data_IF_105882104168
#
_entry.id   IF_105882104168
#
_cell.length_a   1.000
_cell.length_b   1.000
_cell.length_c   1.000
_cell.angle_alpha   90.00
_cell.angle_beta   90.00
_cell.angle_gamma   90.00
#
_symmetry.space_group_name_H-M   'P 1'
#
loop_
_entity.id
_entity.type
_entity.pdbx_description
1 polymer ?
#
# COMPACT_ATOMS: atom_id res chain seq x y z
N UNK A 1 -5.24 -35.22 30.90
CA UNK A 1 -5.10 -33.73 29.97
C UNK A 1 -6.13 -34.09 29.07
N UNK A 2 -7.20 -32.92 29.13
CA UNK A 2 -8.15 -33.23 27.85
C UNK A 2 -8.00 -31.89 27.17
N UNK A 3 -7.69 -31.92 25.95
CA UNK A 3 -7.06 -30.52 25.20
C UNK A 3 -8.09 -30.05 24.72
N UNK A 4 -8.08 -28.75 25.23
CA UNK A 4 -9.17 -27.54 24.59
C UNK A 4 -9.36 -27.51 23.14
N UNK A 5 -10.01 -27.97 22.88
CA UNK A 5 -10.15 -27.91 21.46
C UNK A 5 -11.47 -26.58 20.65
N UNK A 6 -10.54 -25.96 20.31
CA UNK A 6 -11.58 -24.09 19.99
C UNK A 6 -12.55 -24.70 19.30
N UNK A 7 -13.81 -24.69 19.99
CA UNK A 7 -15.10 -24.38 19.69
C UNK A 7 -15.40 -23.63 18.13
N UNK A 8 -15.22 -24.29 17.52
CA UNK A 8 -15.97 -24.14 15.56
C UNK A 8 -17.48 -23.97 15.75
N UNK A 9 -17.88 -22.85 16.82
CA UNK A 9 -19.06 -23.25 16.62
C UNK A 9 -19.56 -22.22 15.05
N UNK A 10 -21.27 -22.27 14.92
CA UNK A 10 -21.61 -22.37 14.06
C UNK A 10 -21.42 -21.16 13.71
N UNK A 11 -21.48 -20.09 14.89
CA UNK A 11 -21.21 -18.69 14.69
C UNK A 11 -20.01 -18.29 13.37
N UNK A 12 -19.36 -18.92 13.93
CA UNK A 12 -17.73 -18.53 13.00
C UNK A 12 -18.26 -19.10 11.35
N UNK A 13 -18.84 -20.28 11.29
CA UNK A 13 -19.03 -20.72 10.10
C UNK A 13 -20.14 -19.12 9.29
N UNK A 14 -21.27 -18.92 10.05
CA UNK A 14 -22.31 -18.03 9.35
C UNK A 14 -21.48 -16.30 9.27
N UNK A 15 -20.57 -16.11 10.10
CA UNK A 15 -19.57 -15.12 9.81
C UNK A 15 -18.58 -14.94 8.78
N UNK A 16 -17.80 -16.30 8.22
CA UNK A 16 -17.11 -16.39 7.06
C UNK A 16 -18.50 -16.65 6.07
N UNK A 17 -19.22 -16.86 6.01
CA UNK A 17 -20.36 -16.60 4.94
C UNK A 17 -20.78 -15.35 4.75
N UNK A 18 -21.29 -14.79 5.55
CA UNK A 18 -21.57 -13.60 5.66
C UNK A 18 -20.21 -12.30 5.10
N UNK A 19 -19.07 -12.59 5.65
CA UNK A 19 -17.77 -11.93 5.15
C UNK A 19 -17.12 -12.18 3.65
N UNK A 20 -18.20 -13.35 2.89
CA UNK A 20 -18.15 -13.87 1.46
C UNK A 20 -19.19 -13.34 0.88
N UNK A 21 -20.18 -13.21 1.40
CA UNK A 21 -21.53 -12.61 0.52
C UNK A 21 -21.31 -11.24 0.40
N UNK A 22 -20.83 -10.44 0.92
CA UNK A 22 -21.00 -8.54 0.93
C UNK A 22 -19.91 -8.51 -0.04
N UNK A 23 -18.67 -8.62 -0.11
CA UNK A 23 -17.87 -8.21 -1.24
C UNK A 23 -18.29 -9.34 -2.80
N UNK A 24 -19.14 -10.11 -2.38
CA UNK A 24 -19.76 -11.01 -4.14
C UNK A 24 -20.66 -9.60 -4.27
N UNK A 25 -21.75 -9.18 -3.27
CA UNK A 25 -23.10 -8.31 -3.46
C UNK A 25 -22.50 -7.04 -3.97
N UNK A 26 -20.78 -6.72 -3.22
CA UNK A 26 -20.75 -4.73 -3.55
C UNK A 26 -20.26 -4.92 -5.35
N UNK A 27 -21.00 -3.61 -6.18
CA UNK A 27 -20.43 -3.26 -7.16
C UNK A 27 -19.37 -2.11 -7.01
N UNK A 28 -18.01 -2.48 -8.09
CA UNK A 28 -17.77 -1.23 -8.23
C UNK A 28 -17.18 -0.72 -9.41
N UNK A 29 -17.85 0.41 -9.80
CA UNK A 29 -17.77 1.58 -11.13
C UNK A 29 -16.36 2.17 -11.28
N UNK A 30 -15.92 1.93 -12.37
CA UNK A 30 -14.34 2.49 -12.52
C UNK A 30 -13.90 3.11 -13.93
N UNK A 31 -13.02 3.84 -14.18
CA UNK A 31 -12.89 4.23 -15.18
C UNK A 31 -11.07 4.61 -15.13
N UNK A 32 -10.33 4.37 -14.05
CA UNK A 32 -9.24 3.92 -13.93
C UNK A 32 -8.29 3.73 -15.03
N UNK A 33 -7.83 4.48 -15.64
CA UNK A 33 -6.46 4.42 -16.69
C UNK A 33 -5.42 2.70 -16.21
N UNK A 34 -5.89 2.01 -16.75
CA UNK A 34 -4.88 0.94 -16.23
C UNK A 34 -3.90 0.29 -17.48
N UNK A 35 -2.55 0.48 -17.92
CA UNK A 35 -2.15 -0.06 -18.70
C UNK A 35 -1.91 1.23 -19.89
N UNK A 36 -2.58 2.42 -19.81
CA UNK A 36 -2.44 3.46 -20.95
C UNK A 36 -3.80 3.78 -21.19
N UNK A 37 -4.72 3.13 -21.21
CA UNK A 37 -6.37 2.98 -21.58
C UNK A 37 -7.16 3.21 -20.56
N UNK A 38 -7.96 4.02 -20.87
CA UNK A 38 -8.70 4.40 -19.89
C UNK A 38 -10.26 3.68 -20.25
N UNK A 39 -10.68 2.72 -19.20
CA UNK A 39 -11.52 1.42 -19.96
C UNK A 39 -13.04 1.99 -18.17
N UNK A 40 -13.92 2.38 -18.86
CA UNK A 40 -15.14 1.83 -17.71
C UNK A 40 -15.46 0.61 -17.83
N UNK A 41 -15.93 -0.02 -16.29
CA UNK A 41 -16.15 -1.40 -16.42
C UNK A 41 -16.83 -1.25 -14.70
N UNK A 42 -17.71 -2.26 -15.29
CA UNK A 42 -18.73 -2.77 -13.21
C UNK A 42 -18.26 -4.19 -13.02
N UNK A 43 -17.94 -3.93 -11.86
CA UNK A 43 -17.44 -5.18 -11.29
C UNK A 43 -17.66 -5.52 -10.05
N UNK A 44 -17.52 -7.01 -9.44
CA UNK A 44 -17.73 -7.31 -8.02
C UNK A 44 -16.14 -7.38 -7.76
N UNK A 45 -15.69 -7.15 -6.50
CA UNK A 45 -14.84 -7.82 -6.01
C UNK A 45 -14.22 -9.42 -5.53
N UNK A 46 -15.55 -10.15 -5.19
CA UNK A 46 -15.33 -11.67 -5.86
C UNK A 46 -16.71 -11.94 -6.64
N UNK A 47 -16.13 -12.62 -8.01
CA UNK A 47 -17.04 -13.07 -8.84
C UNK A 47 -18.13 -14.76 -8.26
N UNK A 48 -17.12 -15.61 -7.47
CA UNK A 48 -17.43 -16.72 -6.89
C UNK A 48 -17.30 -17.16 -5.54
N UNK A 49 -17.80 -17.35 -4.21
CA UNK A 49 -17.22 -17.50 -3.53
C UNK A 49 -18.21 -19.00 -3.23
N UNK A 50 -17.16 -20.86 -2.87
CA UNK A 50 -17.81 -21.67 -2.12
C UNK A 50 -16.78 -22.33 -1.26
N UNK A 51 -17.82 -23.02 -0.52
CA UNK A 51 -17.72 -23.49 0.74
C UNK A 51 -17.92 -24.82 0.71
N UNK A 52 -16.88 -25.88 1.15
CA UNK A 52 -17.26 -27.31 0.74
C UNK A 52 -17.09 -27.96 2.51
N UNK A 53 -18.70 -28.73 2.66
CA UNK A 53 -18.38 -29.43 4.03
C UNK A 53 -18.86 -30.54 3.92
N UNK A 54 -18.24 -31.41 4.87
CA UNK A 54 -18.57 -32.89 4.95
C UNK A 54 -20.45 -33.06 5.19
N UNK A 55 -21.23 -32.59 6.45
CA UNK A 55 -22.51 -32.43 6.54
C UNK A 55 -22.39 -31.39 6.71
N UNK A 56 -24.16 -30.94 7.45
CA UNK A 56 -24.56 -29.80 7.10
C UNK A 56 -23.86 -29.34 8.88
N UNK A 57 -23.68 -29.85 10.31
CA UNK A 57 -22.88 -29.95 11.01
C UNK A 57 -21.38 -30.43 11.38
N UNK A 58 -21.53 -30.72 10.16
CA UNK A 58 -19.69 -31.23 9.89
C UNK A 58 -18.65 -30.09 9.87
N UNK A 59 -17.00 -30.45 9.87
CA UNK A 59 -16.30 -29.62 9.62
C UNK A 59 -16.14 -28.79 8.24
N UNK A 60 -15.68 -28.11 7.78
CA UNK A 60 -15.39 -26.98 7.01
C UNK A 60 -14.07 -27.56 6.72
N UNK A 61 -14.44 -28.43 4.86
CA UNK A 61 -13.13 -28.92 4.05
C UNK A 61 -12.55 -28.34 3.07
N UNK A 62 -13.05 -27.17 2.37
CA UNK A 62 -12.78 -26.23 1.66
C UNK A 62 -13.37 -25.07 1.31
N UNK A 63 -12.33 -23.83 1.22
CA UNK A 63 -12.99 -22.48 0.50
C UNK A 63 -12.28 -22.05 -0.35
N UNK A 64 -13.19 -21.98 -1.66
CA UNK A 64 -12.75 -21.46 -3.17
C UNK A 64 -12.97 -19.87 -2.90
N UNK A 65 -12.60 -19.28 -3.54
CA UNK A 65 -12.67 -17.62 -3.95
C UNK A 65 -12.00 -17.41 -5.17
N UNK A 66 -13.21 -17.33 -6.37
CA UNK A 66 -12.85 -16.51 -7.85
C UNK A 66 -13.19 -15.09 -7.42
N UNK A 67 -11.70 -14.27 -7.59
CA UNK A 67 -11.55 -12.60 -7.83
C UNK A 67 -11.98 -12.53 -9.18
N UNK A 68 -12.53 -11.02 -9.29
CA UNK A 68 -12.76 -10.49 -10.28
C UNK A 68 -11.34 -10.18 -11.69
N UNK A 69 -11.53 -10.09 -12.87
CA UNK A 69 -10.34 -10.62 -13.24
C UNK A 69 -9.79 -8.88 -13.48
N UNK A 70 -10.67 -7.87 -13.05
CA UNK A 70 -9.63 -6.47 -12.74
C UNK A 70 -8.87 -6.25 -11.59
N UNK A 71 -9.58 -7.44 -10.20
CA UNK A 71 -8.84 -7.23 -8.96
C UNK A 71 -7.70 -8.16 -9.28
N UNK A 72 -7.75 -9.44 -10.31
CA UNK A 72 -6.45 -10.11 -10.13
C UNK A 72 -5.48 -9.78 -11.33
N UNK A 73 -6.08 -8.88 -12.26
CA UNK A 73 -4.98 -8.01 -13.10
C UNK A 73 -4.38 -6.64 -12.47
N UNK A 74 -5.46 -5.99 -11.23
CA UNK A 74 -4.39 -5.07 -10.53
C UNK A 74 -3.04 -5.65 -9.29
N UNK A 75 -3.49 -7.02 -9.26
CA UNK A 75 -2.31 -7.77 -8.26
C UNK A 75 -1.55 -7.96 -9.02
N UNK A 76 -1.53 -8.41 -10.23
CA UNK A 76 -0.24 -9.07 -11.35
C UNK A 76 0.42 -7.40 -11.61
N UNK A 77 -0.61 -6.46 -11.94
CA UNK A 77 0.26 -5.56 -12.25
C UNK A 77 1.04 -4.73 -11.37
N UNK A 78 0.98 -5.31 -10.00
CA UNK A 78 1.50 -4.97 -8.90
C UNK A 78 1.04 -3.67 -8.54
N UNK A 79 -0.28 -2.84 -8.65
CA UNK A 79 -0.67 -1.86 -8.73
C UNK A 79 -1.59 -2.12 -7.17
N UNK A 80 -1.31 -2.83 -6.03
CA UNK A 80 -1.68 -2.73 -4.67
C UNK A 80 -0.77 -2.48 -3.34
N UNK A 81 -1.51 -1.40 -2.86
CA UNK A 81 -0.99 -1.35 -1.33
C UNK A 81 -0.52 -2.26 -0.56
N UNK A 82 0.82 -2.40 -0.12
CA UNK A 82 1.10 -3.15 0.65
C UNK A 82 1.47 -2.49 2.31
N UNK A 83 0.28 -3.36 2.82
CA UNK A 83 -0.19 -3.11 4.51
C UNK A 83 0.40 -4.00 5.22
N UNK A 84 1.42 -3.53 6.42
CA UNK A 84 1.80 -4.06 7.57
C UNK A 84 0.89 -5.38 8.16
N UNK A 85 1.47 -6.34 8.26
CA UNK A 85 0.61 -7.62 9.15
C UNK A 85 0.21 -7.08 10.33
N UNK A 86 0.85 -5.97 11.50
CA UNK A 86 0.03 -5.56 12.09
C UNK A 86 -1.76 -4.49 11.94
N UNK A 87 -1.67 -4.61 10.92
CA UNK A 87 -2.59 -3.61 10.43
C UNK A 87 -4.31 -4.77 11.07
N UNK A 88 -3.84 -5.51 11.04
CA UNK A 88 -5.11 -6.50 10.96
C UNK A 88 -5.31 -6.76 12.83
N UNK A 89 -4.50 -6.04 13.44
CA UNK A 89 -4.59 -6.02 15.11
C UNK A 89 -5.42 -4.94 15.72
N UNK A 90 -5.22 -3.67 14.33
CA UNK A 90 -6.33 -2.52 14.59
C UNK A 90 -7.65 -3.20 14.63
N UNK A 91 -8.72 -2.70 15.40
CA UNK A 91 -10.17 -3.50 15.88
C UNK A 91 -11.03 -2.84 15.70
N UNK A 92 -10.95 -1.36 15.15
CA UNK A 92 -11.79 -0.17 14.98
C UNK A 92 -11.68 0.08 13.24
N UNK A 93 -12.80 0.09 12.92
CA UNK A 93 -12.77 0.50 11.14
C UNK A 93 -12.34 1.48 10.77
N UNK A 94 -12.52 3.01 11.55
CA UNK A 94 -11.88 4.36 11.46
C UNK A 94 -10.53 4.42 11.45
N UNK A 95 -10.00 3.49 12.67
CA UNK A 95 -8.46 3.38 12.81
C UNK A 95 -7.48 2.60 11.78
N UNK A 96 -8.43 1.69 11.31
CA UNK A 96 -7.86 1.21 10.17
C UNK A 96 -7.76 1.84 8.68
N UNK A 97 -9.60 2.43 8.99
CA UNK A 97 -8.97 3.71 7.71
C UNK A 97 -8.27 4.20 7.71
N UNK A 98 -7.90 5.46 9.25
CA UNK A 98 -6.70 6.46 9.03
C UNK A 98 -5.12 5.78 8.54
N UNK A 99 -5.03 4.09 8.92
CA UNK A 99 -4.10 3.60 8.37
C UNK A 99 -3.59 3.42 6.80
N UNK A 100 -4.75 2.99 6.28
CA UNK A 100 -4.91 2.87 4.75
C UNK A 100 -4.42 4.42 3.55
N UNK A 101 -4.81 5.50 4.49
CA UNK A 101 -4.86 6.60 4.04
C UNK A 101 -3.69 6.86 4.40
N UNK A 102 -3.17 6.97 5.62
CA UNK A 102 -1.34 7.24 5.96
C UNK A 102 -0.74 6.62 5.03
N UNK A 103 -0.95 5.09 4.83
CA UNK A 103 -0.25 4.46 4.09
C UNK A 103 0.01 5.06 2.67
N UNK A 104 -1.29 5.55 2.01
CA UNK A 104 -1.44 5.69 0.59
C UNK A 104 -0.97 7.44 0.69
N UNK A 105 -0.91 7.83 1.48
CA UNK A 105 -0.31 9.63 1.22
C UNK A 105 0.30 10.21 1.97
N UNK A 106 0.94 9.68 3.03
CA UNK A 106 2.15 9.05 3.90
C UNK A 106 3.31 8.43 3.26
N UNK A 107 3.07 7.31 2.92
CA UNK A 107 3.76 6.02 2.50
C UNK A 107 5.61 6.11 3.08
N UNK A 108 6.27 6.60 2.36
CA UNK A 108 7.88 6.63 3.26
C UNK A 108 8.33 8.44 3.42
N UNK A 109 7.41 9.23 3.04
CA UNK A 109 7.70 10.63 3.72
C UNK A 109 7.61 10.67 5.15
N UNK A 110 8.64 11.22 5.68
CA UNK A 110 8.32 11.94 6.92
C UNK A 110 7.67 12.36 7.67
N UNK A 111 6.58 13.06 6.82
CA UNK A 111 5.40 13.12 7.59
C UNK A 111 4.12 13.44 6.59
N UNK A 112 2.55 13.92 6.77
CA UNK A 112 1.48 14.16 5.72
C UNK A 112 0.51 14.61 6.71
N UNK A 113 0.57 15.78 6.29
CA UNK A 113 -1.08 16.68 7.07
C UNK A 113 -2.29 16.16 6.39
N UNK A 114 -3.15 16.51 6.89
CA UNK A 114 -5.07 16.57 6.16
C UNK A 114 -5.59 17.12 7.45
N UNK A 115 -6.16 17.93 6.77
CA UNK A 115 -7.48 18.68 7.69
C UNK A 115 -8.58 17.78 8.60
N UNK A 116 -9.26 17.90 8.97
CA UNK A 116 -10.29 17.14 9.79
C UNK A 116 -11.32 17.32 8.73
N UNK A 117 -11.54 17.68 8.14
CA UNK A 117 -12.99 17.93 7.17
C UNK A 117 -12.58 16.91 5.93
N UNK A 118 -10.84 17.05 5.38
CA UNK A 118 -11.10 16.56 4.37
C UNK A 118 -10.69 14.57 4.61
N UNK A 119 -9.79 14.57 6.19
CA UNK A 119 -9.88 13.58 6.54
C UNK A 119 -11.30 12.64 6.83
N UNK A 120 -12.37 13.33 7.18
CA UNK A 120 -13.77 13.35 7.70
C UNK A 120 -14.22 12.61 6.22
N UNK A 121 -13.95 13.17 4.75
CA UNK A 121 -14.14 12.94 3.48
C UNK A 121 -13.77 11.59 2.70
N UNK A 122 -12.39 11.75 3.19
CA UNK A 122 -11.80 10.45 2.31
C UNK A 122 -11.97 9.38 3.44
N UNK A 123 -12.20 9.02 4.81
CA UNK A 123 -13.04 8.24 5.20
C UNK A 123 -14.09 7.83 5.28
N UNK A 124 -15.47 8.60 4.47
CA UNK A 124 -16.38 8.42 4.14
C UNK A 124 -17.52 8.39 5.60
N UNK A 125 -16.76 8.99 6.13
CA UNK A 125 -17.82 9.22 7.48
C UNK A 125 -18.97 9.99 7.37
N UNK A 126 -19.99 9.61 8.02
CA UNK A 126 -21.01 10.16 8.05
C UNK A 126 -21.56 10.92 8.96
N UNK A 127 -20.79 10.92 10.41
CA UNK A 127 -20.89 11.38 11.34
C UNK A 127 -20.89 12.99 11.19
N UNK A 128 -21.35 13.92 12.51
CA UNK A 128 -20.67 14.95 12.10
C UNK A 128 -19.64 15.32 12.21
N UNK A 129 -18.70 16.69 12.15
CA UNK A 129 -17.23 17.10 12.23
C UNK A 129 -17.12 16.93 13.56
N UNK A 130 -17.95 17.43 14.35
CA UNK A 130 -17.80 17.39 15.97
C UNK A 130 -17.07 15.51 16.63
N UNK A 131 -18.64 14.88 16.15
CA UNK A 131 -18.12 13.78 16.79
C UNK A 131 -17.16 12.66 15.83
N UNK A 132 -16.97 13.33 14.23
CA UNK A 132 -15.79 12.83 13.51
C UNK A 132 -14.38 12.71 14.32
N UNK A 133 -14.12 14.31 14.69
CA UNK A 133 -12.80 14.90 15.52
C UNK A 133 -12.83 14.16 17.01
N UNK A 134 -13.92 13.90 17.67
CA UNK A 134 -14.05 12.94 19.19
C UNK A 134 -13.47 11.67 18.69
N UNK A 135 -14.12 10.97 17.81
CA UNK A 135 -13.80 9.66 17.43
C UNK A 135 -12.10 9.32 17.31
N UNK A 136 -11.90 10.81 16.37
CA UNK A 136 -10.27 10.89 15.82
C UNK A 136 -8.97 11.18 17.08
N UNK A 137 -9.70 11.73 17.93
CA UNK A 137 -8.98 12.08 19.11
C UNK A 137 -8.66 11.09 20.17
N UNK A 138 -9.96 9.94 20.23
CA UNK A 138 -9.77 8.74 20.68
C UNK A 138 -8.98 7.82 20.18
N UNK A 139 -8.66 7.68 18.54
CA UNK A 139 -7.73 7.03 18.31
C UNK A 139 -6.38 7.18 18.29
N UNK A 140 -5.97 8.32 18.36
CA UNK A 140 -4.93 9.21 18.55
C UNK A 140 -4.41 9.12 19.99
N UNK A 141 -5.29 9.03 21.06
CA UNK A 141 -4.87 8.98 22.54
C UNK A 141 -4.55 7.69 22.35
N UNK A 142 -4.93 6.43 22.23
CA UNK A 142 -4.79 5.29 22.02
C UNK A 142 -3.50 5.11 21.05
N UNK A 143 -3.36 5.58 20.12
CA UNK A 143 -1.56 5.49 19.73
C UNK A 143 -0.51 6.63 20.48
N UNK A 144 -0.86 7.56 21.22
CA UNK A 144 0.04 8.09 22.16
C UNK A 144 0.20 7.08 23.05
N UNK A 145 -0.82 6.40 24.09
CA UNK A 145 -0.67 5.07 24.90
C UNK A 145 0.16 4.43 24.36
N UNK A 146 0.01 3.55 23.46
CA UNK A 146 0.03 2.36 23.09
C UNK A 146 1.06 2.25 22.14
N UNK A 147 1.27 2.93 21.15
CA UNK A 147 2.22 3.09 19.78
C UNK A 147 1.56 2.05 19.02
N UNK A 148 0.08 1.61 18.89
CA UNK A 148 -0.25 0.76 18.10
C UNK A 148 -0.81 0.68 16.80
N UNK A 149 -0.80 1.84 16.70
CA UNK A 149 -0.67 2.30 15.07
C UNK A 149 0.95 1.72 13.92
N UNK A 150 0.58 0.69 13.46
CA UNK A 150 1.57 0.07 12.53
C UNK A 150 2.57 1.34 11.55
N UNK A 151 3.39 1.32 11.40
CA UNK A 151 4.29 2.06 10.74
C UNK A 151 4.27 3.97 11.02
N UNK A 152 3.29 4.02 11.60
CA UNK A 152 3.15 5.37 11.57
C UNK A 152 2.73 6.07 13.36
N UNK A 153 3.36 7.03 13.75
CA UNK A 153 2.80 7.74 14.59
C UNK A 153 1.66 9.02 14.00
N UNK A 154 0.58 8.55 14.90
CA UNK A 154 -0.72 9.69 14.59
C UNK A 154 -0.85 10.66 15.89
N UNK A 155 -0.89 12.05 15.73
CA UNK A 155 -0.88 13.54 16.32
C UNK A 155 -2.15 14.38 15.62
N UNK A 156 -2.79 14.88 16.57
CA UNK A 156 -3.80 16.31 16.24
C UNK A 156 -3.12 17.56 16.56
N UNK A 157 -2.55 18.09 16.08
CA UNK A 157 -2.47 19.58 15.70
C UNK A 157 -3.90 20.26 15.75
N UNK A 158 -3.99 20.69 17.04
CA UNK A 158 -5.57 21.25 17.42
C UNK A 158 -5.35 22.53 17.19
N UNK A 159 -4.16 23.47 16.73
CA UNK A 159 -4.46 25.09 16.24
C UNK A 159 -4.94 24.90 14.79
N UNK A 160 -4.44 24.41 14.35
CA UNK A 160 -4.82 23.92 12.72
C UNK A 160 -5.72 22.85 11.90
N UNK A 161 -6.29 22.42 13.48
CA UNK A 161 -7.13 21.20 13.12
C UNK A 161 -7.07 20.07 11.86
N UNK A 162 -5.61 19.21 12.43
CA UNK A 162 -5.12 19.02 11.40
C UNK A 162 -4.64 17.20 11.97
N UNK A 163 -4.95 16.14 11.35
CA UNK A 163 -3.93 15.07 11.67
C UNK A 163 -2.59 15.33 11.09
N UNK A 164 -1.51 15.07 11.74
CA UNK A 164 -0.36 14.78 11.21
C UNK A 164 -0.12 13.29 11.70
N UNK A 165 0.46 12.59 10.43
CA UNK A 165 1.17 11.48 10.42
C UNK A 165 2.67 11.38 10.08
N UNK A 166 3.38 10.79 11.23
CA UNK A 166 4.62 10.70 10.73
C UNK A 166 4.99 9.36 10.95
N UNK A 167 5.68 8.83 9.72
CA UNK A 167 6.51 7.70 9.65
C UNK A 167 7.58 7.24 10.56
N UNK A 168 7.14 6.29 10.97
CA UNK A 168 8.12 5.19 11.82
C UNK A 168 9.72 4.80 11.23
N UNK A 169 9.97 5.01 9.73
CA UNK A 169 10.55 4.58 8.84
C UNK A 169 10.68 2.82 8.96
N UNK A 170 9.88 2.36 8.97
CA UNK A 170 9.48 0.95 9.19
C UNK A 170 8.91 0.54 8.49
N UNK A 171 8.21 1.13 7.20
CA UNK A 171 7.58 0.88 5.49
C UNK A 171 8.82 0.18 5.15
N UNK A 172 8.93 -0.93 4.60
CA UNK A 172 10.05 -1.55 4.07
C UNK A 172 10.16 -1.12 2.75
N UNK A 173 10.98 -1.52 2.28
CA UNK A 173 11.22 -0.95 0.42
C UNK A 173 9.75 -1.79 0.17
N UNK A 174 9.16 -0.98 -0.84
CA UNK A 174 7.77 -1.37 -1.64
C UNK A 174 8.72 -2.89 -2.13
N UNK A 175 7.69 -3.89 -2.62
CA UNK A 175 8.57 -4.88 -3.34
C UNK A 175 8.02 -3.59 -4.39
N UNK A 176 8.85 -2.81 -5.10
CA UNK A 176 9.54 -2.54 -6.25
C UNK A 176 9.81 -4.23 -6.82
N UNK A 177 9.26 -4.70 -7.45
CA UNK A 177 10.01 -5.73 -8.07
C UNK A 177 11.77 -4.99 -8.30
N UNK A 178 12.41 -6.15 -8.07
CA UNK A 178 13.97 -5.83 -8.34
C UNK A 178 14.39 -5.47 -9.93
N UNK A 179 14.21 -4.37 -10.15
CA UNK A 179 14.26 -3.98 -11.49
C UNK A 179 15.14 -4.54 -12.10
N UNK A 180 15.40 -5.68 -12.63
CA UNK A 180 16.79 -6.25 -13.07
C UNK A 180 17.21 -5.86 -14.53
N UNK A 181 17.74 -4.43 -14.02
CA UNK A 181 18.32 -3.63 -14.99
C UNK A 181 19.86 -4.43 -15.38
N UNK A 182 19.74 -5.21 -16.36
CA UNK A 182 21.30 -5.99 -17.06
C UNK A 182 22.56 -5.20 -16.30
N UNK A 183 23.58 -6.20 -16.03
CA UNK A 183 25.05 -5.43 -15.92
C UNK A 183 25.29 -4.63 -17.09
N UNK A 184 25.56 -3.58 -17.11
CA UNK A 184 26.33 -2.84 -17.84
C UNK A 184 27.22 -3.08 -18.33
N UNK A 185 27.29 -3.08 -20.28
CA UNK A 185 28.75 -3.11 -20.65
C UNK A 185 29.44 -2.41 -19.86
N UNK A 186 31.16 -2.43 -19.55
CA UNK A 186 31.93 -2.40 -19.36
C UNK A 186 32.98 -1.07 -19.86
N UNK A 187 32.70 -1.23 -21.21
CA UNK A 187 33.24 0.35 -21.87
C UNK A 187 31.98 1.35 -21.79
N UNK A 188 30.96 1.27 -21.15
CA UNK A 188 30.27 1.83 -20.69
C UNK A 188 30.94 3.03 -20.04
N UNK A 189 31.44 2.16 -18.63
CA UNK A 189 31.80 3.45 -17.47
C UNK A 189 32.77 4.46 -18.13
N UNK A 190 33.82 4.55 -19.65
CA UNK A 190 34.65 5.50 -19.81
C UNK A 190 33.65 6.27 -20.87
N UNK A 191 32.70 6.46 -21.08
CA UNK A 191 31.68 7.05 -21.69
C UNK A 191 31.05 8.24 -20.49
N UNK A 192 30.60 7.13 -19.31
CA UNK A 192 30.03 7.64 -18.31
C UNK A 192 31.07 8.17 -17.14
N UNK A 193 32.39 8.28 -17.30
CA UNK A 193 33.45 9.27 -16.41
C UNK A 193 33.25 10.69 -17.77
N UNK A 194 33.65 10.46 -18.89
CA UNK A 194 33.30 11.69 -19.71
C UNK A 194 31.89 12.03 -19.56
N UNK A 195 30.93 11.99 -19.16
CA UNK A 195 29.52 12.70 -19.09
C UNK A 195 29.28 12.87 -17.83
N UNK A 196 30.15 12.46 -16.53
CA UNK A 196 30.17 13.13 -15.57
C UNK A 196 31.50 12.97 -15.12
N UNK A 197 32.13 14.31 -15.19
CA UNK A 197 33.95 14.39 -14.90
C UNK A 197 33.91 14.64 -13.40
N UNK A 198 34.78 13.79 -12.64
CA UNK A 198 35.01 13.71 -11.26
C UNK A 198 34.90 12.78 -10.31
N UNK A 199 33.26 12.43 -11.26
CA UNK A 199 32.31 11.49 -9.37
C UNK A 199 32.79 10.46 -10.07
N UNK A 200 32.49 9.58 -8.73
CA UNK A 200 32.23 8.14 -9.29
C UNK A 200 31.22 7.35 -9.68
N UNK A 201 31.96 6.49 -10.81
CA UNK A 201 30.67 6.47 -11.90
C UNK A 201 29.93 5.34 -11.30
N UNK A 202 30.76 4.50 -10.42
CA UNK A 202 30.09 3.71 -9.82
C UNK A 202 28.49 3.85 -8.93
N UNK A 203 29.53 4.96 -8.10
CA UNK A 203 28.47 5.44 -7.16
C UNK A 203 27.00 6.24 -7.81
N UNK A 204 27.13 6.75 -8.91
CA UNK A 204 26.11 7.51 -9.61
C UNK A 204 25.53 6.37 -10.55
N UNK A 205 25.60 5.08 -10.78
CA UNK A 205 25.37 3.84 -11.21
C UNK A 205 24.39 3.04 -10.33
N UNK A 206 24.87 3.32 -9.03
CA UNK A 206 24.33 2.75 -7.80
C UNK A 206 22.61 3.81 -7.83
N UNK A 207 22.99 4.87 -7.60
CA UNK A 207 21.96 5.97 -7.50
C UNK A 207 20.72 5.85 -8.78
N UNK A 208 21.33 5.66 -9.83
CA UNK A 208 20.70 5.52 -10.99
C UNK A 208 19.71 4.36 -11.09
N UNK A 209 20.54 3.41 -10.47
CA UNK A 209 19.78 2.03 -10.45
C UNK A 209 18.34 1.84 -9.56
N UNK A 210 18.97 2.26 -8.12
CA UNK A 210 17.98 3.37 -7.32
C UNK A 210 16.87 4.09 -7.63
N UNK A 211 16.64 4.84 -8.60
CA UNK A 211 16.21 5.55 -9.19
C UNK A 211 15.52 5.68 -10.36
N UNK A 212 15.52 4.58 -10.62
CA UNK A 212 14.63 3.82 -11.93
C UNK A 212 13.69 2.90 -11.60
N UNK A 213 12.58 3.40 -12.21
CA UNK A 213 11.27 2.54 -11.89
C UNK A 213 10.68 1.73 -13.08
N UNK A 214 11.68 1.38 -14.26
CA UNK A 214 11.20 0.41 -14.83
C UNK A 214 12.56 -0.35 -15.47
N UNK A 215 13.20 -1.22 -16.33
CA UNK A 215 13.98 -1.52 -16.82
C UNK A 215 14.19 -0.86 -18.24
N UNK A 216 14.67 0.23 -18.75
CA UNK A 216 15.16 0.79 -19.80
C UNK A 216 15.47 -0.05 -20.93
N UNK A 217 14.24 0.05 -22.18
CA UNK A 217 14.70 -0.95 -23.28
C UNK A 217 16.13 -0.77 -23.84
N UNK A 218 17.13 0.30 -23.61
CA UNK A 218 18.38 0.41 -23.68
C UNK A 218 19.04 1.04 -22.24
N UNK A 219 19.61 -0.02 -21.59
CA UNK A 219 19.92 0.36 -19.93
C UNK A 219 21.31 1.10 -20.44
N UNK A 220 22.13 1.71 -21.50
CA UNK A 220 23.44 2.12 -21.86
C UNK A 220 23.16 3.58 -21.69
N UNK A 221 22.27 3.85 -22.44
CA UNK A 221 22.10 5.05 -23.18
C UNK A 221 21.10 6.04 -21.83
N UNK A 222 20.08 5.18 -21.24
CA UNK A 222 19.37 5.57 -20.20
C UNK A 222 20.22 5.93 -19.31
N UNK A 223 21.52 5.23 -18.82
CA UNK A 223 22.70 5.09 -17.59
C UNK A 223 23.18 6.69 -18.05
N UNK A 224 23.81 7.11 -19.21
CA UNK A 224 24.56 8.09 -20.30
C UNK A 224 23.56 9.20 -19.63
N UNK A 225 22.42 9.66 -20.57
CA UNK A 225 21.37 10.23 -19.81
C UNK A 225 21.45 11.11 -18.82
N UNK A 226 21.30 9.68 -17.65
CA UNK A 226 21.68 9.99 -16.27
C UNK A 226 22.74 11.00 -15.88
N UNK A 227 23.85 10.22 -16.16
CA UNK A 227 24.96 11.05 -15.89
C UNK A 227 25.12 12.50 -16.31
N UNK A 228 24.61 12.22 -17.23
CA UNK A 228 24.48 13.95 -18.15
C UNK A 228 23.76 14.87 -17.47
N UNK A 229 22.72 14.59 -16.65
CA UNK A 229 21.66 15.13 -15.88
C UNK A 229 22.36 15.56 -14.22
N UNK A 230 23.06 14.30 -13.96
CA UNK A 230 23.86 14.93 -12.88
C UNK A 230 24.62 15.60 -12.34
N UNK A 231 25.30 15.50 -13.42
CA UNK A 231 26.77 16.45 -13.79
C UNK A 231 26.11 17.62 -13.78
N UNK A 232 25.02 17.91 -14.49
CA UNK A 232 24.44 19.28 -15.16
C UNK A 232 23.43 19.93 -13.70
N UNK A 233 22.83 18.66 -13.08
CA UNK A 233 22.11 19.78 -11.15
C UNK A 233 23.40 20.01 -10.61
N UNK A 234 24.59 19.04 -10.39
CA UNK A 234 25.49 18.75 -8.94
C UNK A 234 26.92 19.69 -9.11
N UNK A 235 26.86 20.13 -10.50
CA UNK A 235 28.68 20.23 -10.82
C UNK A 235 29.69 19.35 -10.70
N UNK A 236 30.74 20.34 -10.59
CA UNK A 236 31.67 19.36 -9.91
C UNK A 236 31.64 18.74 -8.75
N UNK A 237 31.91 17.78 -8.05
CA UNK A 237 32.03 17.17 -6.59
C UNK A 237 33.43 18.13 -6.44
#
# INVERSE_FOLDING_TARGET
MQGDQPETTGRGYTLLQAAMERPAGTRISTNITTGGQEIFETFGLIERAKIVRETRDGRMQEVEVKLSDWVFNAIRAQEVLTLSREYFRLRKPLERRIYELARKHCGRQKEWRVSMEVLQKKCGSGSTLREFRRLVTAIVKEDEDYNHMPDYQIRIDTERNQLLVRSRGTVGPEISTRIDIPPLDPDVYDMARAAAPGWDVHMVEQEWRQWATDTPRNPEMAFLGFCRKWHERRGKP
#
